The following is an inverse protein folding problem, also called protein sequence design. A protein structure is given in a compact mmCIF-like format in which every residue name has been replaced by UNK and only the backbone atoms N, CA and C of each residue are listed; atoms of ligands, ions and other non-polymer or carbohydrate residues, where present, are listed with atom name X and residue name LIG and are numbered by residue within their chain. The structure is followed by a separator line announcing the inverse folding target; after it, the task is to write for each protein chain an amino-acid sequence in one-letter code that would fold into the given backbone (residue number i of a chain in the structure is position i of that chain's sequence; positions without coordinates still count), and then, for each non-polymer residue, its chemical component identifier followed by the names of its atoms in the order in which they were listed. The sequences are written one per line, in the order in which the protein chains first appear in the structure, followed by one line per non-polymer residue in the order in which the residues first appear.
data_IF_996381925084
#
_entry.id   IF_996381925084
#
_cell.length_a   1.000
_cell.length_b   1.000
_cell.length_c   1.000
_cell.angle_alpha   90.00
_cell.angle_beta   90.00
_cell.angle_gamma   90.00
#
_symmetry.space_group_name_H-M   'P 1'
#
loop_
_entity.id
_entity.type
_entity.pdbx_description
1 polymer ?
#
# COMPACT_ATOMS: atom_id res chain seq x y z
N UNK A 1 -7.88 -3.11 -5.26
CA UNK A 1 -6.96 -3.00 -5.63
C UNK A 1 -5.65 -2.61 -5.19
N UNK A 2 -4.66 -3.11 -4.94
CA UNK A 2 -3.28 -2.48 -4.24
C UNK A 2 -2.21 -2.97 -5.40
N UNK A 3 -1.74 -1.75 -5.07
CA UNK A 3 -0.08 -1.93 -6.47
C UNK A 3 0.91 -1.33 -5.32
N UNK A 4 1.94 -1.84 -5.31
CA UNK A 4 3.37 -1.32 -4.79
C UNK A 4 4.25 -1.19 -5.37
N UNK A 5 4.86 -0.16 -5.54
CA UNK A 5 6.15 -0.11 -6.60
C UNK A 5 7.22 1.36 -6.12
N UNK A 6 8.20 1.06 -6.59
CA UNK A 6 9.35 2.20 -6.49
C UNK A 6 8.47 3.52 -7.67
N UNK A 7 8.12 4.16 -7.59
CA UNK A 7 7.80 5.21 -8.24
C UNK A 7 8.59 6.24 -8.83
N UNK A 8 9.70 6.31 -8.13
CA UNK A 8 10.93 7.46 -7.92
C UNK A 8 9.96 8.88 -8.00
N UNK A 9 8.58 8.98 -7.51
CA UNK A 9 7.72 9.93 -7.22
C UNK A 9 7.97 11.46 -5.80
N UNK A 10 8.21 12.16 -6.04
CA UNK A 10 8.53 13.03 -4.63
C UNK A 10 7.68 13.73 -4.73
N UNK A 11 6.55 14.03 -3.50
CA UNK A 11 5.60 15.04 -2.93
C UNK A 11 5.68 14.67 -1.98
N UNK A 12 4.97 16.13 -1.60
CA UNK A 12 4.80 16.65 0.00
C UNK A 12 4.08 15.81 0.93
N UNK A 13 3.04 15.19 0.56
CA UNK A 13 2.11 14.33 1.31
C UNK A 13 2.78 12.93 1.58
N UNK A 14 3.79 12.50 1.37
CA UNK A 14 4.36 11.37 1.60
C UNK A 14 6.25 11.76 2.03
N UNK A 15 6.71 12.69 1.37
CA UNK A 15 8.45 12.67 1.36
C UNK A 15 8.39 14.23 2.02
N UNK A 16 8.03 14.48 3.38
CA UNK A 16 7.51 15.97 4.15
C UNK A 16 9.42 16.60 3.53
N UNK A 17 10.03 16.14 3.58
CA UNK A 17 11.68 16.77 3.59
C UNK A 17 12.09 16.61 1.90
N UNK A 18 11.41 16.36 0.58
CA UNK A 18 11.27 16.46 -0.48
C UNK A 18 11.40 17.39 -1.44
N UNK A 19 11.81 17.65 -2.08
CA UNK A 19 11.60 18.68 -3.01
C UNK A 19 10.09 17.89 -4.20
N UNK A 20 9.54 18.32 -4.76
CA UNK A 20 7.85 18.25 -4.98
C UNK A 20 8.94 17.31 -6.74
N UNK A 21 8.51 16.52 -7.79
CA UNK A 21 8.86 15.72 -9.36
C UNK A 21 7.45 16.14 -9.43
N UNK A 22 7.59 16.52 -11.39
CA UNK A 22 6.55 15.86 -11.82
C UNK A 22 5.31 14.37 -11.87
N UNK A 23 6.17 13.47 -11.77
CA UNK A 23 5.71 12.09 -11.06
C UNK A 23 4.92 12.37 -9.83
N UNK A 24 5.73 12.88 -8.79
CA UNK A 24 5.01 13.32 -7.69
C UNK A 24 3.44 14.00 -7.47
N UNK A 25 3.64 14.71 -8.72
CA UNK A 25 2.34 15.73 -9.19
C UNK A 25 0.66 14.60 -9.61
N UNK A 26 1.68 13.92 -10.89
CA UNK A 26 1.09 12.87 -11.47
C UNK A 26 0.50 12.27 -10.37
N UNK A 27 1.30 11.24 -9.86
CA UNK A 27 0.35 9.98 -9.12
C UNK A 27 -0.07 10.75 -8.01
N UNK A 28 0.18 12.04 -7.28
CA UNK A 28 -0.94 12.56 -6.25
C UNK A 28 -2.17 13.09 -7.31
N UNK A 29 -2.27 13.36 -7.87
CA UNK A 29 -3.33 13.70 -8.69
C UNK A 29 -4.32 12.44 -9.22
N UNK A 30 -3.60 11.62 -10.03
CA UNK A 30 -4.51 10.38 -10.03
C UNK A 30 -5.05 9.53 -9.01
N UNK A 31 -4.12 9.66 -7.83
CA UNK A 31 -4.99 8.85 -6.55
C UNK A 31 -6.08 9.18 -5.96
N UNK A 32 -5.92 10.50 -6.60
CA UNK A 32 -7.07 11.75 -5.74
C UNK A 32 -8.02 11.92 -7.02
N UNK A 33 -7.84 11.25 -7.87
CA UNK A 33 -9.16 11.58 -8.75
C UNK A 33 -9.44 10.18 -9.09
N UNK A 34 -9.33 9.03 -8.94
CA UNK A 34 -9.44 8.02 -8.78
C UNK A 34 -9.88 7.05 -7.73
N UNK A 35 -9.30 7.96 -6.35
CA UNK A 35 -10.19 7.71 -5.18
C UNK A 35 -9.21 6.63 -4.40
N UNK A 36 -7.83 6.77 -4.79
CA UNK A 36 -7.21 6.09 -4.13
C UNK A 36 -6.74 6.37 -3.22
N UNK A 37 -6.29 5.35 -1.49
CA UNK A 37 -5.18 5.87 -0.84
C UNK A 37 -4.13 5.67 -1.19
N UNK A 38 -3.26 6.77 -0.97
CA UNK A 38 -1.49 6.68 -0.70
C UNK A 38 -0.85 5.89 0.47
N UNK A 39 -0.14 4.82 0.49
CA UNK A 39 0.24 4.47 1.57
C UNK A 39 1.80 4.63 0.94
N UNK A 40 2.27 5.04 2.35
CA UNK A 40 3.58 5.12 2.24
C UNK A 40 4.31 4.54 4.03
N UNK A 41 5.63 3.83 3.87
CA UNK A 41 6.48 3.99 5.03
C UNK A 41 6.37 5.06 6.10
N UNK A 42 6.51 5.02 7.33
CA UNK A 42 6.78 6.14 7.86
C UNK A 42 8.57 6.51 8.20
N UNK A 43 9.53 6.14 7.58
CA UNK A 43 10.36 5.73 7.70
C UNK A 43 11.28 5.91 6.23
N UNK A 44 12.30 6.85 5.81
CA UNK A 44 12.42 6.69 4.23
C UNK A 44 13.01 5.59 3.75
N UNK A 45 12.74 4.96 2.47
CA UNK A 45 12.55 3.23 2.02
C UNK A 45 13.77 3.46 1.75
N UNK A 46 14.52 4.66 0.75
CA UNK A 46 15.54 4.85 -0.05
C UNK A 46 16.94 5.78 0.27
N UNK A 47 17.67 5.28 1.43
CA UNK A 47 18.47 5.39 1.86
C UNK A 47 20.03 5.91 0.70
N UNK A 48 20.36 6.85 0.20
CA UNK A 48 21.27 7.23 -0.75
C UNK A 48 22.83 6.59 -0.37
N UNK A 49 23.35 5.79 -0.85
CA UNK A 49 24.99 5.50 -0.84
C UNK A 49 25.60 7.33 -0.83
N UNK A 50 25.72 7.81 -1.05
CA UNK A 50 25.94 9.50 -1.02
C UNK A 50 25.20 9.89 -0.34
N UNK A 51 25.95 10.66 0.84
CA UNK A 51 25.91 11.38 2.09
C UNK A 51 25.40 13.07 1.53
N UNK A 52 25.18 13.23 0.06
CA UNK A 52 24.87 14.46 -0.51
C UNK A 52 23.11 14.34 -0.80
N UNK A 53 23.24 13.04 -1.01
CA UNK A 53 21.52 13.01 -1.44
C UNK A 53 21.23 12.96 -0.04
N UNK A 54 19.58 12.87 -0.22
CA UNK A 54 18.77 13.18 0.93
C UNK A 54 17.60 11.98 0.55
N UNK A 55 17.59 11.12 2.01
CA UNK A 55 16.71 10.36 2.30
C UNK A 55 15.55 9.80 1.73
N UNK A 56 14.60 9.27 1.04
CA UNK A 56 13.78 9.57 0.15
C UNK A 56 12.32 8.40 0.22
N UNK A 57 11.11 8.98 0.55
CA UNK A 57 10.15 7.80 -0.06
C UNK A 57 9.64 7.89 -1.09
N UNK A 58 10.42 6.75 -1.81
CA UNK A 58 9.78 6.54 -3.41
C UNK A 58 9.09 5.37 -3.48
N UNK A 59 9.37 4.61 -2.62
CA UNK A 59 8.42 2.87 -2.84
C UNK A 59 7.35 3.08 -1.90
N UNK A 60 5.98 3.34 -3.07
CA UNK A 60 5.14 3.84 -2.22
C UNK A 60 3.87 2.58 -2.64
N UNK A 61 3.00 2.59 -2.13
CA UNK A 61 1.80 2.04 -3.02
C UNK A 61 0.60 2.85 -2.91
N UNK A 62 -0.06 2.45 -4.06
CA UNK A 62 -2.04 2.53 -4.27
C UNK A 62 -2.84 1.76 -3.47
N UNK A 63 -3.67 1.70 -3.14
CA UNK A 63 -4.96 0.99 -2.56
C UNK A 63 -6.61 1.86 -2.51
N UNK A 64 -7.34 0.90 -2.79
CA UNK A 64 -8.33 1.41 -3.18
C UNK A 64 -9.41 0.22 -2.72
N UNK A 65 -10.25 0.54 -1.70
CA UNK A 65 -11.14 -0.52 -0.60
C UNK A 65 -10.47 -1.40 0.00
N UNK A 66 -9.24 -0.98 0.90
CA UNK A 66 -8.39 -1.53 1.74
C UNK A 66 -8.59 -0.44 3.00
N UNK A 67 -8.94 -0.54 4.12
CA UNK A 67 -9.24 0.36 5.57
C UNK A 67 -8.33 -0.10 6.31
N UNK A 68 -7.58 -1.11 6.32
CA UNK A 68 -6.93 -1.46 7.90
C UNK A 68 -5.58 -2.31 6.75
N UNK A 69 -4.40 -0.87 6.77
CA UNK A 69 -3.09 -1.46 6.43
C UNK A 69 -2.66 -0.76 7.02
N UNK A 70 -1.15 -1.72 7.81
CA UNK A 70 -0.26 -0.99 8.32
C UNK A 70 1.12 -1.14 7.31
N UNK A 71 2.16 0.10 7.46
CA UNK A 71 3.04 0.20 6.23
C UNK A 71 4.59 0.55 7.51
N UNK A 72 5.24 -0.50 7.01
CA UNK A 72 6.35 -0.05 7.94
C UNK A 72 7.76 -0.30 6.85
N UNK A 73 9.01 0.48 6.57
CA UNK A 73 10.10 0.10 6.30
C UNK A 73 10.96 -0.78 7.52
N UNK A 74 11.98 -1.36 6.85
CA UNK A 74 12.80 -2.39 7.43
C UNK A 74 14.14 -1.95 6.91
N UNK A 75 15.22 -1.49 7.57
CA UNK A 75 16.58 -1.43 7.48
C UNK A 75 17.26 -2.72 6.91
N UNK A 76 17.34 -2.64 5.63
CA UNK A 76 18.20 -3.66 4.73
C UNK A 76 20.05 -3.50 4.56
N UNK A 77 20.56 -4.42 5.21
CA UNK A 77 21.99 -4.27 5.43
C UNK A 77 22.46 -3.97 3.79
N UNK A 78 22.12 -4.40 3.09
CA UNK A 78 23.15 -4.48 1.38
C UNK A 78 22.83 -4.09 0.21
N UNK A 79 21.32 -2.87 0.60
CA UNK A 79 20.89 -2.33 -0.64
C UNK A 79 20.40 -0.74 0.08
N UNK A 80 20.63 0.38 -1.12
CA UNK A 80 20.19 1.26 -0.68
C UNK A 80 18.83 1.86 -0.50
N UNK A 81 18.00 0.73 -1.14
CA UNK A 81 16.68 0.40 -0.72
C UNK A 81 16.55 -0.61 0.59
N UNK A 82 15.46 0.11 1.30
CA UNK A 82 15.21 -0.73 2.47
C UNK A 82 13.53 -1.09 2.19
N UNK A 83 13.47 -2.82 2.59
CA UNK A 83 12.31 -3.37 2.23
C UNK A 83 10.84 -2.39 3.13
N UNK A 84 9.68 -2.22 1.85
CA UNK A 84 8.82 -1.93 3.00
C UNK A 84 7.84 -2.79 2.98
N UNK A 85 7.28 -3.37 4.23
CA UNK A 85 6.52 -4.07 4.65
C UNK A 85 4.78 -4.11 4.73
N UNK A 86 3.92 -4.45 3.62
CA UNK A 86 2.34 -3.85 4.17
C UNK A 86 1.92 -5.37 5.14
N UNK A 87 1.05 -4.72 5.96
CA UNK A 87 0.28 -5.72 6.78
C UNK A 87 -1.30 -5.20 6.27
N UNK A 88 -2.12 -6.41 5.59
CA UNK A 88 -3.27 -5.97 5.54
C UNK A 88 -4.04 -6.53 5.75
N UNK A 89 -5.19 -6.52 7.11
CA UNK A 89 -5.88 -6.97 7.83
C UNK A 89 -7.14 -6.66 7.25
N UNK A 90 -7.72 -8.22 7.04
CA UNK A 90 -9.09 -8.63 6.52
C UNK A 90 -9.85 -8.96 7.53
N UNK A 91 -10.96 -7.97 7.64
CA UNK A 91 -11.81 -8.19 8.53
C UNK A 91 -12.80 -9.08 7.73
N UNK A 92 -12.86 -10.41 7.73
CA UNK A 92 -13.90 -11.20 7.13
C UNK A 92 -15.12 -11.73 8.09
N UNK A 93 -15.95 -11.08 8.22
CA UNK A 93 -17.23 -11.02 8.40
C UNK A 93 -17.62 -12.58 8.19
N UNK A 94 -17.38 -13.78 8.12
CA UNK A 94 -17.99 -14.90 7.65
C UNK A 94 -19.46 -14.93 8.12
N UNK A 95 -20.15 -13.96 7.17
CA UNK A 95 -21.72 -14.01 7.52
C UNK A 95 -21.79 -15.67 7.24
N UNK A 96 -22.27 -16.72 7.96
CA UNK A 96 -22.64 -17.87 8.55
C UNK A 96 -23.40 -18.23 6.76
N UNK A 97 -23.03 -18.63 6.22
CA UNK A 97 -23.51 -19.21 5.06
C UNK A 97 -24.56 -20.34 5.46
N UNK A 98 -25.64 -19.98 5.90
CA UNK A 98 -27.20 -20.76 6.02
C UNK A 98 -27.03 -21.67 4.82
N UNK A 99 -26.14 -22.82 4.70
CA UNK A 99 -26.33 -23.80 3.67
C UNK A 99 -28.09 -24.57 4.05
N UNK A 100 -29.05 -24.04 3.27
CA UNK A 100 -29.97 -24.38 3.06
C UNK A 100 -30.19 -25.89 2.48
N UNK A 101 -29.26 -26.76 3.25
CA UNK A 101 -29.53 -28.41 2.56
C UNK A 101 -30.98 -29.09 2.56
N UNK A 102 -31.44 -28.48 1.23
CA UNK A 102 -32.61 -29.16 0.74
C UNK A 102 -32.48 -31.37 0.74
N UNK A 103 -33.23 -31.75 1.78
CA UNK A 103 -32.62 -32.75 1.98
C UNK A 103 -34.38 -33.51 1.38
N UNK A 104 -34.40 -34.17 0.25
CA UNK A 104 -35.12 -35.07 -0.68
C UNK A 104 -35.96 -35.51 0.68
N UNK A 105 -37.50 -35.30 1.13
CA UNK A 105 -37.78 -36.41 1.85
C UNK A 105 -38.49 -37.64 0.86
N UNK A 106 -37.49 -38.89 1.19
CA UNK A 106 -38.20 -40.04 0.49
C UNK A 106 -39.15 -41.07 0.83
N UNK A 107 -40.24 -40.68 1.88
CA UNK A 107 -41.24 -40.80 2.38
C UNK A 107 -42.39 -40.48 1.61
N UNK A 108 -42.01 -39.24 0.56
CA UNK A 108 -43.05 -38.81 0.29
C UNK A 108 -42.79 -38.72 -1.36
N UNK A 109 -42.42 -39.92 -2.49
CA UNK A 109 -42.05 -40.24 -3.25
C UNK A 109 -42.47 -41.89 -3.35
#
# INVERSE_FOLDING_TARGET
MFCGRDFNAKHRSWNLHGTINQSGTAVHNYARSCGYVILEPSDPAMIPSKLIHIPSVIDLSLSCGLNNITVESHSGLTSDHSPVHFVINFNFHISHLIICKTITNWNKF
#
